data_IF_009367064224
#
_entry.id   IF_009367064224
#
_cell.length_a   1.000
_cell.length_b   1.000
_cell.length_c   1.000
_cell.angle_alpha   90.00
_cell.angle_beta   90.00
_cell.angle_gamma   90.00
#
_symmetry.space_group_name_H-M   'P 1'
#
loop_
_entity.id
_entity.type
_entity.pdbx_description
1 polymer ?
#
# COMPACT_ATOMS: atom_id res chain seq x y z
N UNK A 1 18.43 13.50 -7.64
CA UNK A 1 18.18 12.51 -8.53
C UNK A 1 16.14 12.86 -8.48
N UNK A 2 15.33 12.19 -9.39
CA UNK A 2 13.33 12.11 -8.76
C UNK A 2 12.83 10.26 -9.29
N UNK A 3 12.36 10.85 -8.42
CA UNK A 3 11.05 9.05 -8.32
C UNK A 3 9.75 9.93 -8.17
N UNK A 4 9.14 8.92 -8.73
CA UNK A 4 8.17 9.05 -9.11
C UNK A 4 7.32 7.57 -9.24
N UNK A 5 6.58 7.15 -7.71
CA UNK A 5 6.17 5.89 -7.90
C UNK A 5 4.79 5.77 -8.23
N UNK A 6 4.44 4.87 -9.26
CA UNK A 6 3.30 4.66 -9.75
C UNK A 6 2.07 3.75 -9.06
N UNK A 7 2.88 2.79 -9.14
CA UNK A 7 2.19 1.92 -8.18
C UNK A 7 3.16 0.98 -6.55
N UNK A 8 2.36 0.75 -5.27
CA UNK A 8 1.11 1.02 -5.28
C UNK A 8 0.89 2.22 -5.15
N UNK A 9 -0.35 2.90 -5.32
CA UNK A 9 -0.81 4.25 -4.49
C UNK A 9 -1.58 4.19 -3.41
N UNK A 10 -1.40 5.26 -2.75
CA UNK A 10 -2.26 5.35 -1.75
C UNK A 10 -3.51 5.05 -1.16
N UNK A 11 -3.01 4.16 -0.11
CA UNK A 11 -4.45 3.01 0.30
C UNK A 11 -4.99 2.10 -0.43
N UNK A 12 -4.08 1.93 -2.05
CA UNK A 12 -3.94 -0.14 -2.22
C UNK A 12 -4.13 -0.75 -1.28
N UNK A 13 -5.05 -1.86 -1.37
CA UNK A 13 -4.79 -3.30 -0.69
C UNK A 13 -3.95 -4.53 -1.49
N UNK A 14 -2.68 -3.86 -0.60
CA UNK A 14 -1.39 -4.98 -0.75
C UNK A 14 -1.16 -5.97 -0.29
N UNK A 15 -0.59 -7.29 -1.01
CA UNK A 15 -0.84 -8.78 -0.61
C UNK A 15 0.80 -8.74 0.13
N UNK A 16 1.02 -10.04 0.66
CA UNK A 16 2.85 -9.83 1.48
C UNK A 16 3.67 -9.89 -0.18
N UNK A 17 3.10 -10.18 -1.28
CA UNK A 17 4.34 -9.58 -1.99
C UNK A 17 3.66 -7.97 -2.48
N UNK A 18 4.30 -7.27 -2.29
CA UNK A 18 4.14 -5.97 -2.97
C UNK A 18 4.86 -5.62 -3.92
N UNK A 19 3.85 -5.33 -5.19
CA UNK A 19 4.53 -4.72 -6.38
C UNK A 19 5.10 -2.85 -6.78
N UNK A 20 5.87 -2.97 -6.49
CA UNK A 20 6.43 -1.15 -6.34
C UNK A 20 6.99 -0.87 -7.78
N UNK A 21 6.22 -0.11 -8.66
CA UNK A 21 7.04 0.06 -9.78
C UNK A 21 6.79 2.17 -10.33
N UNK A 22 7.12 2.49 -10.80
CA UNK A 22 7.36 3.97 -11.18
C UNK A 22 8.52 4.32 -12.26
N UNK A 23 9.11 5.12 -12.37
CA UNK A 23 9.98 5.91 -12.96
C UNK A 23 11.00 6.25 -11.83
N UNK A 24 12.68 6.48 -11.92
CA UNK A 24 13.23 6.96 -11.10
C UNK A 24 14.41 7.53 -12.28
N UNK A 25 15.52 8.09 -11.67
CA UNK A 25 16.89 8.24 -12.49
C UNK A 25 17.00 9.81 -12.26
N UNK A 26 18.13 10.54 -13.34
CA UNK A 26 18.60 11.82 -12.78
C UNK A 26 19.62 11.91 -12.51
N UNK A 27 20.44 10.56 -12.50
CA UNK A 27 21.75 10.26 -12.30
C UNK A 27 22.72 9.02 -13.02
N UNK A 28 23.95 9.41 -12.82
CA UNK A 28 24.84 8.25 -13.81
C UNK A 28 24.98 7.10 -13.05
N UNK A 29 25.03 7.11 -11.97
CA UNK A 29 25.00 5.92 -11.32
C UNK A 29 23.32 6.10 -9.84
N UNK A 30 22.41 5.34 -10.24
CA UNK A 30 20.86 5.55 -9.68
C UNK A 30 20.61 4.37 -8.90
N UNK A 31 21.44 4.16 -8.16
CA UNK A 31 21.05 3.59 -7.25
C UNK A 31 19.87 3.84 -6.04
N UNK A 32 18.70 2.76 -5.93
CA UNK A 32 17.68 3.53 -5.07
C UNK A 32 17.44 2.59 -4.18
N UNK A 33 17.01 3.16 -3.08
CA UNK A 33 16.40 2.07 -1.96
C UNK A 33 15.35 2.22 -2.06
N UNK A 34 14.17 0.44 -1.18
CA UNK A 34 12.84 1.17 -0.78
C UNK A 34 13.19 0.15 0.70
N UNK A 35 11.43 0.67 1.50
CA UNK A 35 11.71 0.28 2.81
C UNK A 35 10.09 0.40 3.04
N UNK A 36 9.55 -0.67 3.28
CA UNK A 36 7.95 -1.69 3.83
C UNK A 36 7.99 -1.02 5.45
N UNK A 37 7.05 -0.61 5.60
CA UNK A 37 7.62 -0.47 7.62
C UNK A 37 6.04 -0.03 7.84
N UNK A 38 5.64 0.03 9.22
CA UNK A 38 5.09 0.35 9.95
C UNK A 38 4.86 0.94 11.20
N UNK A 39 6.06 0.48 11.62
CA UNK A 39 7.22 1.66 12.71
C UNK A 39 7.63 0.15 13.76
N UNK A 40 6.73 -0.64 13.96
CA UNK A 40 7.53 -1.81 14.83
C UNK A 40 8.72 -2.70 13.89
N UNK A 41 8.42 -3.02 13.14
CA UNK A 41 9.22 -3.61 12.09
C UNK A 41 9.25 -3.38 10.24
N UNK A 42 10.65 -3.97 9.64
CA UNK A 42 10.95 -3.11 8.21
C UNK A 42 11.29 -4.14 7.09
N UNK A 43 11.03 -4.24 6.00
CA UNK A 43 11.78 -5.12 5.26
C UNK A 43 12.46 -3.91 4.24
N UNK A 44 13.53 -4.05 3.84
CA UNK A 44 14.47 -2.84 3.18
C UNK A 44 14.80 -3.44 1.75
N UNK A 45 15.87 -3.06 1.13
CA UNK A 45 15.98 -3.57 -0.16
C UNK A 45 16.40 -2.61 -1.10
N UNK A 46 17.31 -2.59 -2.34
CA UNK A 46 17.59 -1.89 -3.31
C UNK A 46 17.07 -2.02 -4.65
N UNK A 47 17.58 -1.16 -5.90
CA UNK A 47 17.29 -1.36 -6.91
C UNK A 47 18.17 -0.82 -7.67
N UNK A 48 18.06 -0.61 -8.77
CA UNK A 48 18.81 -0.16 -10.10
C UNK A 48 17.39 0.59 -11.04
N UNK A 49 17.69 2.04 -11.42
CA UNK A 49 16.79 2.52 -12.46
C UNK A 49 17.40 3.82 -13.03
N UNK A 50 16.62 3.73 -14.32
CA UNK A 50 17.85 5.34 -15.59
C UNK A 50 18.50 4.47 -16.34
N UNK A 51 18.83 5.18 -16.75
CA UNK A 51 19.87 4.43 -18.46
C UNK A 51 21.39 4.38 -17.97
N UNK A 52 21.83 5.43 -17.12
CA UNK A 52 23.60 5.04 -16.52
C UNK A 52 24.22 6.87 -17.30
N UNK A 53 23.27 7.66 -18.22
CA UNK A 53 23.99 8.67 -18.51
C UNK A 53 22.73 9.92 -18.22
N UNK A 54 22.20 9.68 -16.49
CA UNK A 54 21.44 10.71 -16.13
C UNK A 54 19.93 10.89 -16.14
N UNK A 55 19.33 9.97 -17.57
CA UNK A 55 17.97 9.75 -17.54
C UNK A 55 17.48 8.91 -16.70
N UNK A 56 15.89 8.82 -17.00
CA UNK A 56 15.28 8.18 -16.21
C UNK A 56 14.80 7.05 -16.61
N UNK A 57 14.26 6.02 -15.97
CA UNK A 57 14.10 4.53 -16.28
C UNK A 57 13.12 4.17 -15.34
N UNK A 58 12.45 3.54 -16.36
CA UNK A 58 11.07 2.53 -15.62
C UNK A 58 11.57 1.78 -14.74
N UNK A 59 11.24 1.47 -13.32
CA UNK A 59 11.63 0.29 -12.90
C UNK A 59 10.29 -0.80 -12.31
N UNK A 60 10.26 -1.86 -12.18
CA UNK A 60 9.33 -2.59 -11.06
C UNK A 60 10.06 -3.60 -10.85
N UNK A 61 10.03 -3.72 -9.30
CA UNK A 61 10.29 -4.54 -8.19
C UNK A 61 9.02 -5.31 -7.62
N UNK A 62 9.56 -6.48 -6.92
CA UNK A 62 8.05 -7.15 -5.83
C UNK A 62 9.02 -7.36 -4.62
N UNK A 63 8.36 -6.86 -3.75
CA UNK A 63 9.00 -6.97 -2.59
C UNK A 63 7.93 -7.66 -1.61
N UNK A 64 8.80 -9.36 -1.00
CA UNK A 64 8.25 -9.94 -0.55
C UNK A 64 8.46 -9.71 1.22
N UNK A 65 6.79 -9.42 1.97
CA UNK A 65 7.03 -9.02 3.37
C UNK A 65 6.42 -9.81 3.88
N UNK A 66 6.69 -11.09 3.84
CA UNK A 66 5.73 -12.35 4.20
C UNK A 66 6.52 -12.80 5.77
N UNK A 67 8.00 -12.61 5.80
CA UNK A 67 8.67 -12.62 6.58
C UNK A 67 8.70 -11.77 7.85
N UNK A 68 8.48 -10.47 7.68
CA UNK A 68 8.07 -9.43 8.79
C UNK A 68 6.70 -9.51 9.87
N UNK A 69 6.68 -9.13 10.90
CA UNK A 69 6.21 -9.49 12.25
C UNK A 69 5.22 -7.83 11.92
N UNK A 70 4.68 -7.39 10.96
CA UNK A 70 4.12 -6.35 11.73
C UNK A 70 2.45 -6.33 12.61
N UNK A 71 2.40 -5.15 13.09
CA UNK A 71 1.53 -5.46 13.97
C UNK A 71 0.55 -4.63 13.67
N UNK A 72 0.73 -3.44 12.52
CA UNK A 72 -0.72 -2.52 12.10
C UNK A 72 -1.05 -3.19 10.66
N UNK A 73 -2.01 -2.76 9.95
CA UNK A 73 -2.80 -3.61 8.76
C UNK A 73 -2.39 -2.12 7.96
N UNK A 74 -1.83 -1.09 8.35
CA UNK A 74 -1.22 0.63 7.50
C UNK A 74 0.65 0.09 7.56
N UNK A 75 0.61 -0.06 6.03
CA UNK A 75 2.36 0.37 5.72
C UNK A 75 2.65 1.60 5.19
N UNK A 76 3.75 1.97 5.21
CA UNK A 76 4.24 2.71 4.49
C UNK A 76 5.29 2.53 3.41
N UNK A 77 5.16 2.10 1.98
CA UNK A 77 5.96 1.68 1.54
C UNK A 77 7.03 3.09 0.90
N UNK A 78 8.40 3.10 1.04
CA UNK A 78 8.83 4.53 1.12
C UNK A 78 10.17 4.02 -0.31
N UNK A 79 10.61 5.12 -1.29
CA UNK A 79 11.06 4.56 -2.36
C UNK A 79 11.92 6.06 -2.12
N UNK A 80 13.84 6.01 -2.39
CA UNK A 80 14.67 7.01 -2.19
C UNK A 80 15.90 6.55 -2.32
N UNK A 81 16.92 7.78 -2.28
CA UNK A 81 17.95 7.09 -2.74
C UNK A 81 18.77 8.09 -1.71
N UNK A 82 20.34 7.04 -1.49
CA UNK A 82 21.20 7.34 -0.20
C UNK A 82 22.24 8.19 -0.79
N UNK A 83 22.73 8.96 -0.34
CA UNK A 83 23.91 10.57 -0.56
C UNK A 83 24.75 9.56 -0.07
N UNK A 84 25.58 9.47 -1.21
CA UNK A 84 27.35 9.08 -1.04
C UNK A 84 28.43 10.18 0.11
N UNK A 85 27.77 11.04 0.55
CA UNK A 85 28.59 12.40 0.96
C UNK A 85 28.47 11.59 2.40
N UNK A 86 27.13 11.70 2.68
CA UNK A 86 26.74 11.78 4.43
C UNK A 86 25.68 10.60 4.76
N UNK A 87 25.07 10.20 3.68
CA UNK A 87 24.26 9.24 3.91
C UNK A 87 22.66 9.05 3.96
N UNK A 88 22.99 10.87 3.96
CA UNK A 88 21.20 11.35 3.93
C UNK A 88 20.10 10.29 3.28
N UNK A 89 19.04 10.36 3.63
CA UNK A 89 18.15 9.80 2.49
C UNK A 89 17.51 10.92 1.53
N UNK A 90 17.27 11.06 0.46
CA UNK A 90 17.55 12.19 -0.37
C UNK A 90 16.04 11.56 -1.15
N UNK A 91 15.42 12.48 -2.21
CA UNK A 91 14.14 12.47 -2.98
C UNK A 91 13.02 11.51 -2.66
N UNK A 92 12.67 11.65 -1.33
CA UNK A 92 12.12 10.23 -0.72
C UNK A 92 10.93 10.35 -0.89
N UNK A 93 9.98 9.44 -2.00
CA UNK A 93 8.28 9.65 -1.97
C UNK A 93 8.05 8.31 -0.89
N UNK A 94 6.67 8.87 -0.10
CA UNK A 94 6.04 8.30 0.87
C UNK A 94 5.10 7.69 0.49
N UNK A 95 4.35 6.55 0.35
CA UNK A 95 2.90 5.95 0.05
C UNK A 95 2.23 4.63 0.88
N UNK A 96 1.60 5.37 1.62
CA UNK A 96 0.92 4.30 2.90
C UNK A 96 0.01 3.73 1.98
N UNK A 97 0.07 2.51 2.29
CA UNK A 97 -0.62 1.17 1.82
C UNK A 97 -1.20 0.43 2.73
N UNK A 98 -2.84 -0.32 2.37
CA UNK A 98 -3.45 -1.13 3.42
C UNK A 98 -2.64 -2.59 3.65
N UNK A 99 -2.13 -2.83 4.28
CA UNK A 99 -1.79 -4.44 4.37
C UNK A 99 -2.69 -5.93 4.86
N UNK A 100 -3.52 -6.06 3.19
CA UNK A 100 -4.67 -7.06 3.22
C UNK A 100 -4.70 -8.44 4.53
N UNK A 101 -3.71 -9.14 4.48
CA UNK A 101 -3.11 -10.00 5.14
C UNK A 101 -3.60 -9.97 6.53
N UNK A 102 -3.32 -8.70 7.44
CA UNK A 102 -3.66 -7.97 7.87
C UNK A 102 -5.09 -7.82 8.78
N UNK A 103 -6.03 -7.67 7.72
CA UNK A 103 -7.57 -7.47 7.43
C UNK A 103 -8.32 -9.07 7.44
N UNK A 104 -7.74 -9.62 6.18
CA UNK A 104 -8.37 -11.09 6.55
C UNK A 104 -7.00 -11.86 6.10
N UNK A 105 -6.89 -13.33 6.57
CA UNK A 105 -5.90 -14.30 6.75
C UNK A 105 -6.44 -14.59 5.35
N UNK A 106 -4.76 -15.10 4.76
CA UNK A 106 -5.13 -15.38 3.46
C UNK A 106 -5.56 -14.28 2.60
N UNK A 107 -5.61 -13.39 2.38
CA UNK A 107 -6.16 -12.23 1.54
C UNK A 107 -5.63 -12.05 0.23
N UNK A 108 -6.44 -12.71 -0.91
CA UNK A 108 -6.34 -12.19 -2.72
C UNK A 108 -6.96 -11.64 -3.05
N UNK A 109 -7.66 -10.38 -2.74
CA UNK A 109 -8.48 -9.38 -3.86
C UNK A 109 -9.66 -8.86 -2.81
N UNK A 110 -9.97 -8.31 -3.72
CA UNK A 110 -11.17 -7.43 -3.36
C UNK A 110 -12.29 -7.17 -4.39
N UNK A 111 -14.09 -7.09 -3.65
CA UNK A 111 -14.59 -6.50 -4.20
C UNK A 111 -14.84 -5.22 -4.36
N UNK A 112 -15.97 -4.44 -5.42
CA UNK A 112 -16.05 -3.01 -4.74
C UNK A 112 -17.77 -3.04 -4.97
N UNK A 113 -17.97 -2.61 -3.90
CA UNK A 113 -19.71 -2.15 -3.65
C UNK A 113 -19.98 -0.75 -3.64
N UNK A 114 -20.97 -0.94 -4.01
CA UNK A 114 -21.64 0.45 -4.20
C UNK A 114 -22.46 0.76 -2.94
N UNK A 115 -21.97 1.55 -1.90
CA UNK A 115 -23.48 1.53 -1.06
C UNK A 115 -24.51 1.91 -1.38
N UNK A 116 -26.13 1.10 -0.85
CA UNK A 116 -27.04 1.39 -1.34
C UNK A 116 -27.76 1.99 0.03
N UNK A 117 -29.03 3.16 -0.40
CA UNK A 117 -29.85 3.96 0.62
C UNK A 117 -30.25 2.92 1.65
N UNK A 118 -29.84 3.15 2.83
CA UNK A 118 -30.47 2.29 3.99
C UNK A 118 -29.31 1.22 4.39
N UNK A 119 -28.44 0.79 3.54
CA UNK A 119 -27.04 -0.06 4.34
C UNK A 119 -26.25 0.59 5.58
N UNK A 120 -25.85 -0.41 6.14
CA UNK A 120 -24.63 0.10 7.27
C UNK A 120 -23.71 -0.77 7.20
N UNK A 121 -22.44 -0.45 7.58
CA UNK A 121 -21.14 -1.54 7.40
C UNK A 121 -21.72 -2.98 7.97
N UNK A 122 -22.54 -2.81 9.22
CA UNK A 122 -22.95 -3.92 10.21
C UNK A 122 -23.35 -5.07 8.37
N UNK A 123 -24.59 -4.33 7.87
CA UNK A 123 -25.33 -4.80 7.25
C UNK A 123 -24.67 -5.81 5.39
N UNK A 124 -23.71 -4.84 5.09
CA UNK A 124 -22.56 -5.09 4.13
C UNK A 124 -22.01 -6.43 4.63
N UNK A 125 -21.05 -6.54 5.83
CA UNK A 125 -20.47 -7.39 6.75
C UNK A 125 -20.91 -8.75 6.62
N UNK A 126 -22.60 -8.77 7.00
CA UNK A 126 -23.37 -10.04 7.07
C UNK A 126 -23.69 -10.47 5.53
N UNK A 127 -24.06 -9.30 4.63
CA UNK A 127 -23.86 -9.68 3.34
C UNK A 127 -22.79 -10.72 2.74
N UNK A 128 -21.51 -10.15 2.95
CA UNK A 128 -20.21 -10.07 2.22
C UNK A 128 -19.72 -11.31 3.03
N UNK A 129 -19.70 -11.18 4.29
CA UNK A 129 -18.73 -12.58 5.09
C UNK A 129 -19.60 -13.15 6.15
N UNK A 130 -20.79 -13.16 5.48
CA UNK A 130 -22.10 -13.92 6.51
C UNK A 130 -22.01 -13.26 8.00
N UNK A 131 -21.08 -12.29 8.79
CA UNK A 131 -21.05 -12.08 10.32
C UNK A 131 -20.93 -10.87 10.24
N UNK A 132 -22.15 -9.72 10.04
CA UNK A 132 -21.90 -8.01 10.41
C UNK A 132 -21.05 -7.47 12.32
N UNK A 133 -20.55 -8.71 12.96
CA UNK A 133 -19.30 -7.68 13.67
C UNK A 133 -17.86 -8.33 12.69
N UNK A 134 -17.71 -8.70 11.64
CA UNK A 134 -17.08 -8.16 11.23
C UNK A 134 -16.34 -7.02 10.18
N UNK A 135 -17.80 -5.98 10.32
CA UNK A 135 -17.45 -4.32 9.98
C UNK A 135 -16.18 -4.10 10.01
N UNK A 136 -15.49 -4.55 10.89
CA UNK A 136 -14.09 -3.49 11.67
C UNK A 136 -13.53 -3.89 10.13
N UNK A 137 -13.28 -4.91 9.09
CA UNK A 137 -12.53 -5.20 7.83
C UNK A 137 -12.99 -4.16 6.81
N UNK A 138 -13.93 -3.79 6.48
CA UNK A 138 -14.25 -2.46 5.63
C UNK A 138 -13.47 -1.49 6.32
N UNK A 139 -13.83 -1.32 7.16
CA UNK A 139 -13.01 0.15 7.82
C UNK A 139 -11.79 0.30 7.59
N UNK A 140 -11.24 -0.76 7.82
CA UNK A 140 -9.85 -0.87 7.59
C UNK A 140 -8.98 -1.20 6.51
N UNK A 141 -10.21 -1.82 5.43
CA UNK A 141 -9.89 -1.61 4.14
C UNK A 141 -9.98 -0.49 3.21
N UNK A 142 -10.81 0.50 3.71
CA UNK A 142 -11.39 2.04 2.80
C UNK A 142 -10.87 3.24 3.60
N UNK A 143 -9.80 3.41 4.58
CA UNK A 143 -8.64 4.57 4.96
C UNK A 143 -9.56 5.62 4.20
N UNK A 144 -9.32 5.81 3.04
CA UNK A 144 -9.53 6.77 2.21
C UNK A 144 -11.45 7.03 1.87
N UNK A 145 -11.67 6.16 1.96
CA UNK A 145 -13.70 6.57 1.83
C UNK A 145 -14.37 6.37 3.14
N UNK A 146 -14.30 5.83 4.54
CA UNK A 146 -14.92 5.47 5.48
C UNK A 146 -13.40 5.87 6.52
N UNK A 147 -13.77 7.42 7.19
CA UNK A 147 -13.27 8.05 7.88
C UNK A 147 -14.01 7.62 9.64
N UNK A 148 -15.07 7.67 9.66
CA UNK A 148 -16.19 7.15 10.29
C UNK A 148 -16.86 6.47 10.07
N UNK A 149 -16.89 4.87 10.62
CA UNK A 149 -17.08 3.68 10.75
C UNK A 149 -18.53 3.85 11.07
N UNK A 150 -19.41 4.95 11.78
CA UNK A 150 -20.53 4.96 11.77
C UNK A 150 -21.17 5.72 10.62
N UNK A 151 -20.71 6.26 9.46
CA UNK A 151 -21.12 7.01 8.58
C UNK A 151 -20.17 6.62 7.60
N UNK A 152 -21.86 6.10 6.50
CA UNK A 152 -21.31 5.53 4.97
C UNK A 152 -22.62 6.64 4.36
N UNK A 153 -22.22 6.55 2.98
CA UNK A 153 -23.01 7.58 1.71
C UNK A 153 -23.76 6.73 0.75
N UNK A 154 -24.60 6.70 0.54
CA UNK A 154 -25.47 6.07 -0.51
C UNK A 154 -24.69 6.25 -1.85
N UNK A 155 -24.04 5.44 -3.06
CA UNK A 155 -23.02 6.11 -3.74
C UNK A 155 -21.55 5.58 -3.77
N UNK A 156 -20.96 5.61 -2.42
CA UNK A 156 -19.70 5.69 -1.51
C UNK A 156 -19.24 4.17 -2.27
N UNK A 157 -18.28 4.17 -2.97
CA UNK A 157 -17.42 2.88 -3.56
C UNK A 157 -16.67 2.25 -2.34
N UNK A 158 -16.82 1.28 -1.78
CA UNK A 158 -15.98 0.66 -0.99
C UNK A 158 -15.24 -0.54 -1.15
N UNK A 159 -14.53 -1.15 -1.26
CA UNK A 159 -13.31 -2.18 -1.04
C UNK A 159 -14.09 -2.97 -0.13
N UNK A 160 -14.20 -4.59 -0.39
CA UNK A 160 -14.39 -5.22 0.21
C UNK A 160 -13.67 -6.82 0.34
N UNK A 161 -12.47 -6.65 0.73
CA UNK A 161 -11.21 -7.82 0.89
C UNK A 161 -11.82 -9.25 1.08
N UNK A 162 -11.29 -10.26 0.20
CA UNK A 162 -11.19 -11.52 -0.26
C UNK A 162 -10.24 -12.21 0.37
N UNK A 163 -10.18 -13.68 0.94
CA UNK A 163 -9.89 -14.70 0.68
C UNK A 163 -9.02 -15.19 -0.50
#
# INVERSE_FOLDING_TARGET
>A
MSIDVQQPRTHDIVSNSILIAGVAGGAFEANFNYRVHEGHDEVVGAFMAGDGIGGHGQFQISVDVSGASFQLDRLFVEVFHTSPNDGAELDKVIVPVVHGPKIIPGYRVYLEHVVQPGETLWGISTHHYGAGNLYHRLVSANPGTITDPNVIHPGDVIRIPQD
#
